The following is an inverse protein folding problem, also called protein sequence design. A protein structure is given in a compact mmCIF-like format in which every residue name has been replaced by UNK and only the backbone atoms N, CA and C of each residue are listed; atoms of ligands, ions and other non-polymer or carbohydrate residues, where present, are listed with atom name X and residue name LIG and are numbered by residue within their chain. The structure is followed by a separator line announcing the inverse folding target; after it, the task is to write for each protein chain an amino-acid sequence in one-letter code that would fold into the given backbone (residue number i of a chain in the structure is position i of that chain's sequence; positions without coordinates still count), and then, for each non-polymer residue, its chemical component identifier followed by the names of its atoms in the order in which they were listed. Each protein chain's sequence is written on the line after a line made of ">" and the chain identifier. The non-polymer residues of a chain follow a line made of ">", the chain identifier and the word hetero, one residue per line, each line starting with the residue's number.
data_IF_992319796320
#
_entry.id   IF_992319796320
#
_cell.length_a   1.000
_cell.length_b   1.000
_cell.length_c   1.000
_cell.angle_alpha   90.00
_cell.angle_beta   90.00
_cell.angle_gamma   90.00
#
_symmetry.space_group_name_H-M   'P 1'
#
loop_
_entity.id
_entity.type
_entity.pdbx_description
1 polymer ?
#
# COMPACT_ATOMS: atom_id res chain seq x y z
N UNK A 1 -25.42 10.64 -18.67
CA UNK A 1 -24.72 9.39 -17.85
C UNK A 1 -24.85 8.33 -18.17
N UNK A 2 -24.29 7.50 -18.66
CA UNK A 2 -24.86 6.03 -19.02
C UNK A 2 -24.39 5.35 -17.52
N UNK A 3 -25.45 4.94 -16.99
CA UNK A 3 -25.57 3.96 -15.50
C UNK A 3 -25.15 2.68 -16.32
N UNK A 4 -23.87 2.80 -15.23
CA UNK A 4 -23.35 1.02 -16.05
C UNK A 4 -24.51 -0.26 -15.62
N UNK A 5 -24.99 -0.88 -15.87
CA UNK A 5 -26.07 -1.94 -15.12
C UNK A 5 -25.34 -3.04 -14.21
N UNK A 6 -24.33 -3.05 -14.30
CA UNK A 6 -23.15 -3.85 -13.56
C UNK A 6 -22.53 -3.63 -12.69
N UNK A 7 -23.28 -2.33 -11.77
CA UNK A 7 -22.19 -1.96 -10.56
C UNK A 7 -22.93 -1.34 -9.33
N UNK A 8 -24.26 -1.94 -9.28
CA UNK A 8 -24.90 -1.61 -8.15
C UNK A 8 -25.03 -2.65 -7.03
N UNK A 9 -24.68 -4.24 -7.65
CA UNK A 9 -25.22 -4.87 -6.71
C UNK A 9 -23.56 -5.99 -6.49
N UNK A 10 -23.28 -6.82 -5.57
CA UNK A 10 -21.99 -7.91 -5.46
C UNK A 10 -22.32 -8.99 -6.29
N UNK A 11 -22.98 -9.14 -6.86
CA UNK A 11 -23.59 -10.31 -7.17
C UNK A 11 -23.98 -10.57 -8.74
N UNK A 12 -23.72 -9.14 -9.27
CA UNK A 12 -23.76 -8.97 -11.04
C UNK A 12 -22.16 -8.94 -11.66
N UNK A 13 -21.84 -10.29 -12.56
CA UNK A 13 -21.10 -10.27 -13.21
C UNK A 13 -21.18 -8.83 -14.44
N UNK A 14 -19.66 -8.29 -14.76
CA UNK A 14 -20.00 -7.52 -15.82
C UNK A 14 -19.69 -8.55 -16.94
N UNK A 15 -19.66 -8.19 -18.52
CA UNK A 15 -19.83 -8.79 -19.56
C UNK A 15 -17.98 -8.87 -19.82
N UNK A 16 -17.08 -8.60 -19.02
CA UNK A 16 -15.83 -8.71 -18.34
C UNK A 16 -15.36 -9.32 -17.60
N UNK A 17 -15.94 -10.14 -16.91
CA UNK A 17 -16.05 -10.64 -16.07
C UNK A 17 -15.59 -10.54 -14.90
N UNK A 18 -16.18 -8.75 -14.65
CA UNK A 18 -15.56 -8.23 -13.43
C UNK A 18 -16.46 -8.10 -12.11
N UNK A 19 -16.02 -8.14 -10.63
CA UNK A 19 -17.38 -7.71 -9.73
C UNK A 19 -16.79 -6.02 -9.42
N UNK A 20 -17.57 -4.98 -10.02
CA UNK A 20 -17.32 -3.54 -9.70
C UNK A 20 -17.45 -3.17 -8.44
N UNK A 21 -18.67 -3.64 -7.18
CA UNK A 21 -18.20 -3.46 -6.03
C UNK A 21 -17.39 -4.07 -5.37
N UNK A 22 -16.72 -5.17 -5.58
CA UNK A 22 -15.58 -5.17 -5.14
C UNK A 22 -14.34 -4.30 -5.75
N UNK A 23 -14.31 -4.19 -7.05
CA UNK A 23 -13.42 -2.86 -7.04
C UNK A 23 -13.68 -1.63 -6.76
N UNK A 24 -14.42 -1.32 -6.19
CA UNK A 24 -14.94 -0.24 -5.26
C UNK A 24 -14.79 -0.35 -3.94
N UNK A 25 -14.94 -1.06 -3.32
CA UNK A 25 -14.40 -1.83 -2.02
C UNK A 25 -12.47 -1.29 -1.89
N UNK A 26 -12.15 -1.82 -3.00
CA UNK A 26 -10.60 -1.62 -3.32
C UNK A 26 -10.10 -0.02 -3.31
N UNK A 27 -11.27 0.53 -4.04
CA UNK A 27 -10.88 2.19 -3.94
C UNK A 27 -10.52 2.69 -2.25
N UNK A 28 -11.59 1.86 -2.22
CA UNK A 28 -11.79 2.65 -0.31
C UNK A 28 -10.74 2.66 0.15
N UNK A 29 -9.94 1.22 -0.06
CA UNK A 29 -8.53 0.96 0.22
C UNK A 29 -7.63 2.01 0.15
N UNK A 30 -7.71 2.20 -0.84
CA UNK A 30 -6.83 3.10 -1.56
C UNK A 30 -6.74 4.42 -1.11
N UNK A 31 -7.96 5.01 -0.81
CA UNK A 31 -8.21 6.34 -0.11
C UNK A 31 -7.81 6.79 1.42
N UNK A 32 -7.94 5.18 1.83
CA UNK A 32 -7.10 5.03 3.52
C UNK A 32 -5.69 5.87 3.99
N UNK A 33 -5.71 6.35 4.75
CA UNK A 33 -4.07 6.32 5.14
C UNK A 33 -3.15 5.20 4.99
N UNK A 34 -1.73 5.87 4.66
CA UNK A 34 -1.02 4.55 4.55
C UNK A 34 -0.94 3.82 5.63
N UNK A 35 -0.75 2.78 5.34
CA UNK A 35 -0.30 1.54 6.79
C UNK A 35 1.02 0.78 5.97
N UNK A 36 1.94 0.65 6.42
CA UNK A 36 2.93 -0.37 5.78
C UNK A 36 3.26 -1.57 6.59
N UNK A 37 3.60 -2.40 6.25
CA UNK A 37 4.58 -3.82 7.31
C UNK A 37 5.63 -3.79 6.54
N UNK A 38 6.16 -4.49 7.58
CA UNK A 38 7.64 -5.20 7.07
C UNK A 38 8.07 -6.12 8.02
N UNK A 39 9.28 -7.44 7.71
CA UNK A 39 9.09 -8.73 8.28
C UNK A 39 10.80 -9.01 8.46
N UNK A 40 11.38 -9.42 9.24
CA UNK A 40 12.37 -9.72 9.39
C UNK A 40 12.21 -11.67 9.57
N UNK A 41 13.38 -12.51 9.87
CA UNK A 41 13.06 -13.69 10.32
C UNK A 41 12.66 -13.82 12.16
N UNK A 42 12.86 -12.65 13.12
CA UNK A 42 12.33 -12.38 14.26
C UNK A 42 11.27 -11.60 14.27
N UNK A 43 11.07 -10.60 13.85
CA UNK A 43 10.11 -9.65 13.95
C UNK A 43 9.70 -8.93 12.94
N UNK A 44 8.39 -8.04 13.08
CA UNK A 44 7.30 -7.65 12.26
C UNK A 44 6.84 -5.94 12.84
N UNK A 45 7.18 -5.46 12.10
CA UNK A 45 6.86 -3.86 12.13
C UNK A 45 5.50 -3.80 11.48
N UNK A 46 4.77 -2.75 12.51
CA UNK A 46 3.65 -1.92 11.19
C UNK A 46 3.66 -0.39 11.60
N UNK A 47 3.44 0.00 10.68
CA UNK A 47 3.40 1.51 10.60
C UNK A 47 2.62 2.18 10.02
N UNK A 48 1.72 3.54 10.84
CA UNK A 48 0.46 3.62 9.74
C UNK A 48 0.53 5.19 10.18
N UNK A 49 0.43 6.09 9.04
CA UNK A 49 0.37 7.41 9.06
C UNK A 49 -0.95 7.88 9.89
N UNK A 50 -1.01 8.46 10.85
CA UNK A 50 -2.01 9.01 11.74
C UNK A 50 -2.91 10.50 10.87
N UNK A 51 -3.44 10.75 10.27
CA UNK A 51 -4.57 11.49 10.00
C UNK A 51 -5.30 12.78 10.99
N UNK A 52 -5.26 13.60 11.44
CA UNK A 52 -5.96 14.64 12.31
C UNK A 52 -6.81 15.06 11.12
N UNK A 53 -8.27 15.32 11.37
CA UNK A 53 -8.87 15.97 11.04
C UNK A 53 -8.90 17.39 10.57
N UNK A 54 -8.20 18.04 12.25
CA UNK A 54 -7.68 19.55 12.70
C UNK A 54 -7.08 19.04 13.36
N UNK A 55 -6.66 20.72 13.78
CA UNK A 55 -5.34 20.48 15.35
C UNK A 55 -6.07 20.00 16.68
N UNK A 56 -7.48 20.52 16.83
CA UNK A 56 -7.70 19.95 17.92
C UNK A 56 -8.47 18.67 17.81
N UNK A 57 -8.45 18.06 16.92
CA UNK A 57 -9.02 16.80 16.98
C UNK A 57 -8.12 15.44 17.11
N UNK A 58 -8.41 14.53 18.35
CA UNK A 58 -7.14 13.46 17.82
C UNK A 58 -7.16 12.32 16.81
N UNK A 59 -6.00 11.75 16.40
CA UNK A 59 -5.97 11.07 15.14
C UNK A 59 -6.60 9.57 15.43
N UNK A 60 -7.28 9.29 14.54
CA UNK A 60 -7.92 7.91 14.58
C UNK A 60 -6.92 6.85 14.86
N UNK A 61 -7.02 5.84 15.86
CA UNK A 61 -6.81 4.32 15.80
C UNK A 61 -6.83 3.67 14.57
N UNK A 62 -5.77 3.22 13.77
CA UNK A 62 -5.85 2.21 12.57
C UNK A 62 -4.29 1.11 12.93
N UNK A 63 -4.23 1.20 14.10
CA UNK A 63 -3.21 -0.13 15.08
C UNK A 63 -4.16 -0.72 15.71
N UNK A 64 -4.47 -2.54 15.84
CA UNK A 64 -5.52 -2.91 16.75
C UNK A 64 -4.32 -4.07 17.14
N UNK A 65 -4.38 -4.23 18.32
CA UNK A 65 -4.03 -6.10 19.16
C UNK A 65 -4.64 -6.93 18.86
N UNK A 66 -4.70 -7.80 18.23
CA UNK A 66 -6.02 -8.86 18.37
C UNK A 66 -5.64 -9.84 19.22
N UNK A 67 -4.11 -10.44 19.71
CA UNK A 67 -3.71 -11.29 20.51
C UNK A 67 -2.14 -10.40 20.48
N UNK A 68 -1.48 -11.45 21.91
CA UNK A 68 -0.70 -11.01 22.42
C UNK A 68 0.77 -11.60 20.92
N UNK A 69 0.56 -12.51 20.41
CA UNK A 69 1.21 -12.36 19.38
C UNK A 69 1.02 -11.59 18.03
N UNK A 70 -0.72 -11.40 17.81
CA UNK A 70 -1.16 -11.13 16.48
C UNK A 70 -1.30 -9.39 16.88
N UNK A 71 -1.10 -8.57 15.73
CA UNK A 71 -1.47 -7.44 15.84
C UNK A 71 -2.12 -6.92 13.95
N UNK A 72 -3.25 -5.84 14.07
CA UNK A 72 -3.74 -5.45 12.60
C UNK A 72 -3.71 -4.39 12.27
N UNK A 73 -2.96 -3.73 11.13
CA UNK A 73 -2.93 -2.25 10.87
C UNK A 73 -4.54 -2.42 9.70
N UNK A 74 -4.98 -1.43 9.58
CA UNK A 74 -5.88 -0.97 8.51
C UNK A 74 -6.12 0.26 7.92
N UNK A 75 -6.10 -0.26 5.99
CA UNK A 75 -6.14 1.37 5.43
C UNK A 75 -8.05 0.47 4.74
N UNK A 76 -8.65 2.28 4.64
CA UNK A 76 -9.86 2.54 4.20
C UNK A 76 -10.61 2.54 5.65
N UNK A 77 -12.37 2.29 5.06
CA UNK A 77 -13.15 2.35 6.26
C UNK A 77 -12.85 1.43 7.48
N UNK A 78 -13.01 3.13 8.36
CA UNK A 78 -12.45 2.14 9.81
C UNK A 78 -13.58 1.45 10.63
N UNK A 79 -14.99 1.52 10.50
CA UNK A 79 -16.02 0.59 10.98
C UNK A 79 -15.84 -0.76 10.42
N UNK A 80 -15.39 -1.00 9.28
CA UNK A 80 -15.70 -2.23 8.72
C UNK A 80 -14.40 -3.02 9.47
N UNK A 81 -12.95 -2.49 9.65
CA UNK A 81 -11.73 -2.99 10.14
C UNK A 81 -11.99 -3.14 11.42
N UNK A 82 -13.01 -2.38 12.64
CA UNK A 82 -13.33 -2.68 13.88
C UNK A 82 -13.49 -3.64 13.68
N UNK A 83 -14.52 -4.38 13.01
CA UNK A 83 -15.50 -5.23 12.76
C UNK A 83 -14.69 -6.77 12.33
N UNK A 84 -13.93 -6.37 11.48
CA UNK A 84 -13.06 -7.53 11.42
C UNK A 84 -11.62 -7.97 12.68
N UNK A 85 -11.28 -6.54 13.13
CA UNK A 85 -10.51 -6.86 14.14
C UNK A 85 -10.79 -7.40 15.64
N UNK A 86 -12.28 -7.38 15.84
CA UNK A 86 -13.20 -7.82 16.72
C UNK A 86 -13.77 -9.33 16.54
N UNK A 87 -13.85 -9.91 15.51
CA UNK A 87 -13.86 -10.90 14.96
C UNK A 87 -12.68 -12.15 15.10
N UNK A 88 -11.20 -11.57 14.40
CA UNK A 88 -9.73 -11.93 14.45
C UNK A 88 -9.60 -12.03 16.03
N UNK A 89 -10.24 -11.15 17.22
CA UNK A 89 -10.20 -11.20 18.82
C UNK A 89 -11.20 -12.33 19.49
N UNK A 90 -11.84 -12.47 18.91
CA UNK A 90 -12.68 -13.23 19.10
C UNK A 90 -12.53 -15.06 18.46
N UNK A 91 -11.36 -15.08 16.60
CA UNK A 91 -11.08 -16.62 17.08
C UNK A 91 -9.84 -16.59 17.77
N UNK A 92 -8.96 -15.99 18.08
CA UNK A 92 -8.09 -16.24 18.66
C UNK A 92 -8.50 -16.72 20.06
N UNK A 93 -8.95 -15.90 20.72
CA UNK A 93 -9.70 -16.11 22.24
C UNK A 93 -10.73 -17.95 22.40
N UNK A 94 -11.13 -18.03 20.70
CA UNK A 94 -11.93 -19.34 21.34
C UNK A 94 -10.99 -20.29 21.16
N UNK A 95 -10.03 -20.20 20.24
CA UNK A 95 -8.72 -21.29 19.62
C UNK A 95 -8.35 -21.70 21.17
N UNK A 96 -7.78 -20.16 22.01
CA UNK A 96 -6.93 -20.75 23.01
C UNK A 96 -7.73 -21.60 24.05
N UNK A 97 -8.98 -20.73 23.78
CA UNK A 97 -9.74 -21.53 24.77
C UNK A 97 -10.21 -23.09 24.78
N UNK A 98 -9.74 -23.57 23.31
CA UNK A 98 -10.27 -24.54 23.11
C UNK A 98 -9.16 -25.56 23.03
N UNK A 99 -7.81 -25.17 22.11
CA UNK A 99 -6.88 -25.96 22.08
C UNK A 99 -5.56 -25.62 23.71
N UNK A 100 -5.82 -24.72 24.26
CA UNK A 100 -4.96 -24.20 25.16
C UNK A 100 -3.24 -23.56 24.48
N UNK A 101 -3.46 -23.37 23.31
CA UNK A 101 -2.58 -22.76 22.65
C UNK A 101 -2.70 -21.80 21.92
N UNK A 102 -1.69 -20.71 21.39
CA UNK A 102 -1.99 -19.66 20.22
C UNK A 102 -2.61 -20.15 19.10
N UNK A 103 -3.64 -19.19 18.41
CA UNK A 103 -3.63 -19.43 17.52
C UNK A 103 -2.76 -19.22 15.66
N UNK A 104 -2.69 -19.90 15.30
CA UNK A 104 -1.51 -20.05 13.70
C UNK A 104 -1.64 -18.82 13.33
N UNK A 105 -1.08 -17.80 12.73
CA UNK A 105 -1.14 -16.29 12.16
C UNK A 105 -1.85 -17.12 10.79
N UNK A 106 -1.47 -17.85 9.88
CA UNK A 106 -2.08 -18.35 8.64
C UNK A 106 -3.33 -19.04 8.47
N UNK A 107 -3.55 -19.61 9.70
CA UNK A 107 -5.07 -20.00 10.24
C UNK A 107 -5.83 -19.19 10.31
N UNK A 108 -5.96 -18.00 11.37
CA UNK A 108 -6.11 -16.67 11.21
C UNK A 108 -6.98 -16.35 9.83
N UNK A 109 -5.68 -15.50 9.22
CA UNK A 109 -6.01 -14.75 7.68
C UNK A 109 -7.08 -15.79 6.75
N UNK A 110 -6.86 -17.24 6.92
CA UNK A 110 -7.71 -17.80 6.06
C UNK A 110 -9.16 -17.86 6.36
N UNK A 111 -9.43 -17.57 7.74
CA UNK A 111 -10.69 -17.37 8.34
C UNK A 111 -10.89 -15.83 7.99
N UNK A 112 -10.36 -15.14 7.97
CA UNK A 112 -10.61 -13.92 7.78
C UNK A 112 -11.15 -13.49 6.08
N UNK A 113 -10.39 -14.34 5.34
CA UNK A 113 -10.84 -14.03 3.71
C UNK A 113 -12.08 -15.36 3.22
N UNK A 114 -12.16 -16.59 4.26
CA UNK A 114 -13.46 -16.76 4.04
C UNK A 114 -14.72 -16.21 4.57
N UNK A 115 -14.73 -15.38 6.04
CA UNK A 115 -15.46 -14.26 6.30
C UNK A 115 -15.66 -13.22 4.76
N UNK A 116 -14.27 -12.47 4.93
CA UNK A 116 -14.35 -11.29 3.78
C UNK A 116 -15.22 -12.04 2.31
N UNK A 117 -14.70 -13.35 1.66
CA UNK A 117 -15.60 -13.69 0.62
C UNK A 117 -17.01 -13.55 0.96
N UNK A 118 -17.57 -14.54 1.74
CA UNK A 118 -19.16 -14.57 2.09
C UNK A 118 -19.30 -13.12 1.60
N UNK A 119 -18.99 -11.71 2.19
CA UNK A 119 -19.44 -10.50 1.49
C UNK A 119 -19.72 -10.35 0.23
N UNK A 120 -19.02 -10.87 -0.22
CA UNK A 120 -18.85 -10.93 -1.86
C UNK A 120 -19.62 -11.61 -2.99
N UNK A 121 -20.36 -12.75 -2.22
CA UNK A 121 -21.32 -13.40 -2.61
C UNK A 121 -22.78 -13.78 -2.48
N UNK A 122 -23.39 -12.83 -1.53
CA UNK A 122 -24.22 -12.19 -0.95
C UNK A 122 -24.95 -11.59 -1.22
N UNK A 123 -26.44 -10.56 -2.30
CA UNK A 123 -26.64 -9.53 -2.54
C UNK A 123 -26.76 -9.34 -1.41
N UNK A 124 -27.55 -9.32 -0.03
CA UNK A 124 -27.98 -8.69 0.77
C UNK A 124 -26.78 -8.27 2.17
N UNK A 125 -25.25 -7.92 1.46
CA UNK A 125 -24.15 -8.32 1.93
C UNK A 125 -23.78 -7.10 1.10
N UNK A 126 -22.39 -6.46 1.86
CA UNK A 126 -21.52 -5.84 0.77
C UNK A 126 -19.78 -6.07 1.06
N UNK A 127 -19.19 -6.02 0.31
CA UNK A 127 -17.82 -6.28 0.72
C UNK A 127 -17.40 -5.44 1.97
N UNK A 128 -16.46 -5.70 2.54
CA UNK A 128 -15.73 -4.79 3.32
C UNK A 128 -14.68 -4.02 2.63
N UNK A 129 -14.82 -2.49 3.15
CA UNK A 129 -14.04 -1.59 2.63
C UNK A 129 -12.73 -0.98 3.54
N UNK A 130 -12.47 -2.26 3.68
CA UNK A 130 -11.05 -2.49 4.44
C UNK A 130 -9.77 -3.30 4.22
N UNK A 131 -8.46 -2.75 3.87
CA UNK A 131 -7.56 -3.45 3.78
C UNK A 131 -6.64 -3.69 4.74
N UNK A 132 -6.18 -4.93 5.07
CA UNK A 132 -5.76 -5.37 6.62
C UNK A 132 -4.34 -5.82 6.31
N UNK A 133 -3.64 -5.33 7.14
CA UNK A 133 -1.76 -5.85 7.36
C UNK A 133 -1.82 -6.79 8.87
N UNK A 134 -1.85 -7.86 8.58
CA UNK A 134 -1.90 -8.74 9.77
C UNK A 134 -0.51 -9.22 9.85
N UNK A 135 0.18 -8.58 11.19
CA UNK A 135 1.35 -9.05 11.71
C UNK A 135 1.02 -10.01 12.87
N UNK A 136 1.81 -11.30 12.60
CA UNK A 136 2.03 -12.13 13.88
C UNK A 136 2.99 -12.43 13.75
N UNK A 137 3.67 -13.51 14.98
CA UNK A 137 4.60 -14.55 15.49
C UNK A 137 3.70 -15.64 15.87
N UNK A 138 4.45 -16.94 14.70
CA UNK A 138 3.86 -17.94 15.45
C UNK A 138 4.88 -19.30 15.27
N UNK A 139 5.38 -19.90 15.68
CA UNK A 139 6.46 -21.42 15.59
C UNK A 139 6.63 -21.59 14.51
N UNK A 140 6.41 -20.97 13.21
CA UNK A 140 7.20 -21.06 11.81
C UNK A 140 8.03 -19.77 11.14
N UNK A 141 7.34 -18.62 12.48
CA UNK A 141 8.27 -17.54 12.62
C UNK A 141 7.45 -15.94 12.32
N UNK A 142 7.72 -15.38 11.63
CA UNK A 142 7.11 -14.00 11.78
C UNK A 142 6.69 -13.75 10.39
N UNK A 143 5.22 -13.51 10.73
CA UNK A 143 4.25 -13.42 9.26
C UNK A 143 4.03 -12.16 9.28
N UNK A 144 4.05 -11.48 8.14
CA UNK A 144 2.87 -10.49 7.31
C UNK A 144 2.10 -10.93 6.41
N UNK A 145 0.77 -10.65 6.28
CA UNK A 145 -0.37 -10.32 5.78
C UNK A 145 -0.90 -9.89 5.15
N UNK A 146 -1.11 -9.73 3.80
CA UNK A 146 -1.89 -8.88 3.33
C UNK A 146 -3.47 -9.31 2.78
N UNK A 147 -4.62 -8.81 3.70
CA UNK A 147 -6.35 -9.52 3.39
C UNK A 147 -6.80 -8.17 2.65
N UNK A 148 -7.12 -8.66 1.28
CA UNK A 148 -7.60 -7.91 0.67
C UNK A 148 -9.77 -7.67 0.74
N UNK A 149 -10.73 -6.21 0.28
CA UNK A 149 -12.14 -6.75 0.36
C UNK A 149 -12.08 -7.36 -0.28
N UNK A 150 -11.72 -8.14 -1.79
CA UNK A 150 -11.77 -9.55 -2.77
C UNK A 150 -12.35 -10.80 -1.57
N UNK A 151 -11.63 -10.82 -0.65
CA UNK A 151 -11.25 -12.17 0.19
C UNK A 151 -10.03 -12.53 -0.70
N UNK A 152 -9.19 -12.05 -0.88
CA UNK A 152 -7.72 -12.11 -1.63
C UNK A 152 -6.91 -12.24 -0.46
N UNK A 153 -5.81 -13.11 -0.42
CA UNK A 153 -5.14 -13.01 0.82
C UNK A 153 -3.82 -13.33 0.57
N UNK A 154 -2.25 -12.64 0.93
CA UNK A 154 -1.23 -13.07 0.54
C UNK A 154 -0.19 -12.41 1.38
N UNK A 155 1.21 -13.45 1.55
CA UNK A 155 1.83 -13.10 2.44
C UNK A 155 3.43 -12.48 1.52
N UNK A 156 3.64 -11.31 2.87
CA UNK A 156 4.92 -10.55 1.95
C UNK A 156 5.43 -10.23 3.05
N UNK A 157 7.00 -10.09 2.61
CA UNK A 157 8.13 -9.78 3.36
C UNK A 157 7.71 -8.21 3.87
N UNK A 158 7.42 -7.45 3.36
CA UNK A 158 6.85 -5.66 3.28
C UNK A 158 6.14 -5.57 1.78
N UNK A 159 5.22 -4.87 2.76
CA UNK A 159 3.54 -4.14 1.96
C UNK A 159 3.45 -2.72 2.54
N UNK A 160 2.80 -2.13 1.82
CA UNK A 160 1.91 -0.86 1.96
C UNK A 160 0.66 -0.53 1.49
N UNK A 161 -0.30 -0.32 2.01
CA UNK A 161 -1.55 -0.27 1.43
C UNK A 161 -1.89 1.54 2.39
N UNK A 162 -2.64 1.99 1.52
CA UNK A 162 -3.51 2.85 1.43
C UNK A 162 -2.68 3.92 0.46
N UNK A 163 -3.21 5.58 0.50
CA UNK A 163 -3.08 6.42 0.20
C UNK A 163 -1.35 6.51 0.14
N UNK A 164 -1.18 7.30 -1.64
CA UNK A 164 0.22 7.11 -1.77
C UNK A 164 1.08 5.95 -1.24
N UNK A 165 0.65 4.41 -0.96
CA UNK A 165 1.50 3.80 -0.46
C UNK A 165 2.61 3.25 -1.63
N UNK A 166 2.65 3.39 -3.25
CA UNK A 166 2.96 3.33 -3.65
C UNK A 166 4.69 3.56 -3.71
N UNK A 167 4.75 5.26 -3.54
CA UNK A 167 6.14 6.25 -2.76
C UNK A 167 7.04 4.81 -1.96
N UNK A 168 5.99 4.41 -0.85
CA UNK A 168 6.27 3.42 -0.07
C UNK A 168 6.88 1.80 -0.74
N UNK A 169 6.42 1.23 -1.29
CA UNK A 169 6.17 0.36 -1.93
C UNK A 169 7.93 0.32 -2.77
N UNK A 170 7.74 1.47 -3.74
CA UNK A 170 9.46 1.82 -4.47
C UNK A 170 10.16 1.72 -3.43
N UNK A 171 9.83 2.47 -2.20
CA UNK A 171 11.22 2.07 -1.15
C UNK A 171 11.84 1.04 -0.64
N UNK A 172 10.61 0.18 0.05
CA UNK A 172 10.40 -1.11 0.45
C UNK A 172 11.67 -2.68 -0.73
N UNK A 173 10.82 -2.03 -1.90
CA UNK A 173 11.84 -2.75 -3.29
C UNK A 173 13.46 -2.63 -3.37
N UNK A 174 13.55 -1.46 -3.27
CA UNK A 174 14.73 -1.22 -3.00
C UNK A 174 15.56 -2.32 -1.98
N UNK A 175 15.42 -2.10 -0.65
CA UNK A 175 15.72 -2.62 0.53
C UNK A 175 14.94 -3.98 0.51
N UNK A 176 14.24 -4.84 -0.14
CA UNK A 176 13.90 -6.14 0.27
C UNK A 176 14.89 -6.94 0.91
N UNK A 177 16.13 -7.22 0.10
CA UNK A 177 17.04 -8.33 0.33
C UNK A 177 17.72 -8.23 1.68
N UNK A 178 17.33 -7.56 2.36
CA UNK A 178 18.05 -6.31 3.74
C UNK A 178 17.01 -6.69 4.94
N UNK A 179 15.86 -6.83 4.49
CA UNK A 179 14.53 -7.00 6.02
C UNK A 179 15.04 -8.64 6.45
N UNK A 180 14.95 -9.62 5.67
CA UNK A 180 15.22 -10.86 6.13
C UNK A 180 16.16 -10.95 7.57
N UNK A 181 17.22 -10.44 6.86
CA UNK A 181 18.82 -10.18 8.05
C UNK A 181 18.57 -9.31 9.27
N UNK A 182 17.28 -8.37 8.55
CA UNK A 182 17.07 -6.78 9.70
C UNK A 182 16.96 -7.03 11.48
N UNK A 183 17.96 -6.31 11.75
CA UNK A 183 17.53 -6.14 13.96
C UNK A 183 16.31 -5.53 13.48
N UNK A 184 15.81 -5.76 14.98
CA UNK A 184 14.36 -5.06 15.60
C UNK A 184 14.89 -3.66 15.08
N UNK A 185 15.84 -2.59 15.75
CA UNK A 185 15.59 -1.34 15.38
C UNK A 185 15.87 -1.02 14.37
N UNK A 186 16.54 -1.54 13.31
CA UNK A 186 16.62 -1.10 11.91
C UNK A 186 15.35 -1.49 10.59
N UNK A 187 14.83 -2.84 11.00
CA UNK A 187 13.47 -2.96 10.56
C UNK A 187 12.59 -1.86 10.99
N UNK A 188 12.95 -0.75 12.48
CA UNK A 188 12.00 0.20 12.50
C UNK A 188 12.15 1.48 11.86
N UNK A 189 13.58 1.45 11.67
CA UNK A 189 13.88 2.48 10.52
C UNK A 189 13.61 2.46 9.04
N UNK A 190 13.36 1.53 8.62
CA UNK A 190 12.64 0.89 7.15
C UNK A 190 11.43 1.38 7.52
N UNK A 191 10.49 0.82 8.26
CA UNK A 191 9.34 1.53 8.46
C UNK A 191 8.70 3.09 8.46
N UNK A 192 9.99 3.21 9.51
CA UNK A 192 9.36 5.05 9.56
C UNK A 192 10.32 6.02 7.90
N UNK A 193 11.13 5.54 7.26
CA UNK A 193 11.54 5.64 6.13
C UNK A 193 10.26 5.60 5.11
N UNK A 194 10.34 4.55 5.03
CA UNK A 194 8.69 4.14 4.03
C UNK A 194 7.65 4.95 4.55
N UNK A 195 7.17 4.96 5.74
CA UNK A 195 6.46 5.43 5.91
C UNK A 195 6.35 7.51 5.50
N UNK A 196 7.28 7.97 5.81
CA UNK A 196 8.09 9.41 5.36
C UNK A 196 7.90 9.68 3.86
N UNK A 197 8.28 8.39 2.81
CA UNK A 197 8.16 8.67 2.10
C UNK A 197 6.22 8.86 1.21
N UNK A 198 5.50 8.56 2.23
CA UNK A 198 4.36 8.25 2.02
C UNK A 198 3.36 9.47 2.49
N UNK A 199 4.21 10.38 3.27
CA UNK A 199 3.83 11.81 3.75
C UNK A 199 3.77 12.83 2.75
N UNK A 200 3.07 13.88 2.58
CA UNK A 200 2.71 14.93 1.79
C UNK A 200 3.25 16.16 1.92
N UNK A 201 4.82 16.13 1.95
CA UNK A 201 5.81 17.43 2.84
C UNK A 201 5.40 17.46 4.05
N UNK A 202 4.64 16.81 4.40
CA UNK A 202 4.41 16.93 5.98
C UNK A 202 6.17 16.21 7.20
N UNK A 203 6.58 16.84 8.15
CA UNK A 203 7.40 16.20 8.33
C UNK A 203 7.24 15.09 9.55
N UNK A 204 8.01 13.73 9.55
CA UNK A 204 8.02 13.11 9.48
C UNK A 204 7.66 13.12 11.95
N UNK A 205 6.69 13.40 12.45
CA UNK A 205 6.98 13.41 13.85
C UNK A 205 6.12 12.17 14.57
N UNK A 206 6.60 11.78 16.25
CA UNK A 206 5.66 10.98 16.50
C UNK A 206 3.94 11.83 16.86
N UNK A 207 3.63 12.36 16.36
CA UNK A 207 1.78 12.73 16.16
C UNK A 207 1.57 12.00 14.75
N UNK A 208 2.53 12.06 13.73
CA UNK A 208 2.06 11.55 12.73
C UNK A 208 2.12 10.36 12.53
N UNK A 209 3.00 9.48 13.25
CA UNK A 209 3.23 7.91 13.03
C UNK A 209 2.70 7.50 13.88
N UNK A 210 1.96 5.90 13.78
CA UNK A 210 2.29 5.34 15.23
C UNK A 210 3.06 3.66 14.24
N UNK A 211 3.60 3.51 15.17
CA UNK A 211 4.24 2.19 14.97
C UNK A 211 3.91 0.96 16.28
N UNK A 212 3.97 -0.41 15.46
CA UNK A 212 3.45 -1.53 16.72
C UNK A 212 5.01 -2.47 15.75
N UNK A 213 5.23 -3.72 17.21
CA UNK A 213 6.34 -4.17 16.77
C UNK A 213 5.38 -5.80 17.53
N UNK A 214 5.98 -7.15 17.29
CA UNK A 214 5.96 -8.35 17.37
C UNK A 214 6.96 -8.57 17.10
N UNK A 215 7.67 -9.13 17.99
CA UNK A 215 8.34 -10.45 17.34
C UNK A 215 9.24 -11.59 19.09
N UNK A 216 10.00 -12.10 18.63
CA UNK A 216 11.13 -13.57 19.53
C UNK A 216 10.87 -12.64 21.03
N UNK A 217 10.75 -12.83 22.00
CA UNK A 217 10.39 -12.56 23.25
C UNK A 217 9.77 -11.11 23.26
N UNK A 218 9.04 -10.39 22.63
CA UNK A 218 8.58 -9.62 22.47
C UNK A 218 6.72 -9.63 22.01
N UNK A 219 6.34 -9.11 22.82
CA UNK A 219 4.45 -9.35 22.36
C UNK A 219 3.95 -7.94 21.71
N UNK A 220 3.03 -8.58 20.75
CA UNK A 220 2.25 -7.46 19.86
C UNK A 220 2.36 -6.44 21.51
N UNK A 221 2.82 -5.19 20.82
CA UNK A 221 2.58 -3.76 21.44
C UNK A 221 2.73 -2.74 20.39
N UNK A 222 2.07 -1.39 20.58
CA UNK A 222 2.46 -0.21 20.21
C UNK A 222 3.13 0.44 20.85
N UNK A 223 4.48 1.51 19.79
CA UNK A 223 5.13 1.95 20.60
C UNK A 223 5.27 3.43 21.31
N UNK A 224 5.31 3.69 22.11
CA UNK A 224 5.23 5.10 23.11
C UNK A 224 5.75 6.40 22.12
N UNK A 225 5.29 7.33 22.08
CA UNK A 225 5.27 8.61 21.26
C UNK A 225 6.56 9.17 21.54
N UNK A 226 7.34 9.56 22.79
CA UNK A 226 8.75 9.69 23.06
C UNK A 226 9.49 8.75 22.19
N UNK A 227 9.46 7.66 22.47
CA UNK A 227 10.43 6.30 22.11
C UNK A 227 10.53 6.61 20.39
N UNK A 228 9.24 6.61 19.73
CA UNK A 228 9.36 6.98 18.25
C UNK A 228 9.61 8.83 18.03
N UNK A 229 9.80 9.72 18.86
CA UNK A 229 10.31 10.65 18.85
C UNK A 229 11.93 10.56 18.95
N UNK A 230 12.21 9.69 20.10
CA UNK A 230 13.66 9.61 19.73
C UNK A 230 14.12 8.64 18.89
N UNK A 231 14.03 7.67 18.04
CA UNK A 231 13.95 7.15 16.90
C UNK A 231 13.66 7.95 15.61
N UNK A 232 13.32 8.90 15.85
CA UNK A 232 13.04 9.94 14.71
C UNK A 232 14.01 10.41 14.81
N UNK A 233 14.75 11.56 15.89
CA UNK A 233 15.46 12.44 16.00
C UNK A 233 16.76 11.39 15.41
N UNK A 234 17.06 10.51 16.47
CA UNK A 234 18.43 9.75 16.24
C UNK A 234 18.62 9.34 14.33
N UNK A 235 17.53 9.46 13.68
CA UNK A 235 17.52 8.92 12.24
C UNK A 235 17.84 10.37 11.53
N UNK A 236 17.45 11.23 11.93
CA UNK A 236 17.45 12.81 11.70
C UNK A 236 18.52 12.88 11.46
N UNK A 237 19.69 13.01 12.98
CA UNK A 237 20.91 13.37 13.03
C UNK A 237 21.64 12.51 11.83
N UNK A 238 21.73 11.25 11.64
CA UNK A 238 22.88 10.11 11.25
C UNK A 238 22.71 10.69 9.34
N UNK A 239 21.47 11.78 9.12
CA UNK A 239 21.15 11.83 7.40
C UNK A 239 21.82 13.36 7.29
N UNK A 240 22.44 14.19 9.14
CA UNK A 240 23.41 15.32 8.60
C UNK A 240 24.34 15.14 8.51
N UNK A 241 25.18 13.32 9.00
CA UNK A 241 26.51 13.51 8.93
C UNK A 241 26.77 12.39 7.64
N UNK A 242 25.46 11.84 7.13
CA UNK A 242 25.60 11.19 5.78
C UNK A 242 26.27 12.54 4.47
N UNK A 243 27.32 12.63 3.90
CA UNK A 243 27.57 14.29 3.68
C UNK A 243 26.67 13.66 1.94
N UNK A 244 26.08 14.56 1.78
CA UNK A 244 25.51 14.51 0.64
C UNK A 244 26.00 14.41 -0.51
N UNK A 245 25.57 13.16 -0.67
CA UNK A 245 25.93 12.22 -2.39
C UNK A 245 26.42 13.51 -3.41
N UNK A 246 27.51 13.86 -4.46
CA UNK A 246 27.58 15.06 -5.17
C UNK A 246 26.34 14.39 -6.39
N UNK A 247 25.58 15.56 -6.13
CA UNK A 247 24.85 15.65 -7.76
C UNK A 247 25.60 15.77 -8.78
N UNK A 248 26.04 14.18 -9.65
CA UNK A 248 26.75 14.58 -11.19
C UNK A 248 26.14 15.63 -11.76
N UNK A 249 26.71 16.74 -12.22
CA UNK A 249 26.23 17.68 -13.22
C UNK A 249 26.27 17.47 -14.60
N UNK A 250 24.77 17.29 -15.22
CA UNK A 250 23.93 16.78 -16.38
C UNK A 250 25.17 17.39 -17.27
N UNK A 251 25.28 16.61 -18.13
CA UNK A 251 26.70 16.82 -19.45
C UNK A 251 25.15 17.87 -20.14
N UNK A 252 25.71 18.91 -20.71
CA UNK A 252 25.51 20.21 -21.46
C UNK A 252 25.51 19.64 -22.57
N UNK A 253 24.74 19.79 -23.56
CA UNK A 253 24.55 19.61 -25.10
C UNK A 253 25.57 20.88 -25.51
N UNK A 254 26.54 20.03 -26.47
CA UNK A 254 27.48 21.07 -27.07
C UNK A 254 26.53 21.51 -28.55
N UNK A 255 26.54 22.91 -28.79
CA UNK A 255 26.20 23.78 -29.45
C UNK A 255 27.50 24.33 -30.39
N UNK A 256 27.96 23.38 -31.07
CA UNK A 256 29.15 23.04 -31.85
C UNK A 256 28.43 24.49 -33.11
N UNK A 257 28.73 25.59 -33.09
CA UNK A 257 29.12 26.84 -34.19
C UNK A 257 30.54 26.42 -35.24
N UNK A 258 29.97 26.18 -36.48
CA UNK A 258 30.75 26.39 -37.36
C UNK A 258 30.57 26.77 -38.67
N UNK A 259 30.96 28.24 -39.07
CA UNK A 259 30.11 29.27 -39.95
C UNK A 259 31.26 28.29 -41.15
N UNK A 260 30.71 27.82 -42.21
CA UNK A 260 31.21 28.40 -44.07
C UNK A 260 30.14 28.97 -44.41
N UNK A 261 31.08 29.71 -45.59
CA UNK A 261 29.90 30.44 -46.81
C UNK A 261 29.97 29.67 -48.19
N UNK A 262 28.78 29.89 -48.37
CA UNK A 262 29.05 30.20 -50.14
C UNK A 262 27.40 30.06 -50.76
N UNK A 263 27.18 31.00 -51.34
CA UNK A 263 26.29 31.34 -52.47
C UNK A 263 25.14 29.99 -53.13
N UNK A 264 24.05 31.40 -53.95
CA UNK A 264 23.55 31.51 -54.91
C UNK A 264 21.76 30.55 -54.96
N UNK A 265 21.31 31.45 -54.84
CA UNK A 265 19.85 31.48 -56.34
C UNK A 265 19.10 30.60 -56.57
N UNK A 266 18.18 30.46 -56.10
CA UNK A 266 16.71 31.16 -57.32
C UNK A 266 15.41 30.04 -57.07
N UNK A 267 14.64 31.68 -57.80
CA UNK A 267 12.57 31.42 -58.05
C UNK A 267 12.57 29.99 -57.91
N UNK A 268 10.84 30.68 -57.70
CA UNK A 268 9.93 29.98 -58.31
C UNK A 268 8.96 28.92 -57.39
N UNK A 269 8.32 28.96 -57.39
CA UNK A 269 6.72 29.60 -57.45
C UNK A 269 5.23 29.12 -57.34
N UNK A 270 4.32 28.71 -57.01
CA UNK A 270 2.99 28.74 -57.54
C UNK A 270 2.60 27.34 -57.20
N UNK A 271 1.15 27.36 -56.89
CA UNK A 271 0.11 26.62 -57.59
C UNK A 271 -0.12 25.82 -57.99
N UNK A 272 -1.39 24.72 -57.22
CA UNK A 272 -2.91 24.88 -57.57
C UNK A 272 -3.69 23.90 -57.58
N UNK A 273 -4.46 23.30 -56.84
CA UNK A 273 -5.83 22.99 -57.14
C UNK A 273 -6.09 21.77 -57.96
N UNK A 274 -7.00 20.59 -57.46
CA UNK A 274 -8.54 20.39 -57.91
C UNK A 274 -7.60 18.80 -58.44
N UNK A 275 -8.58 17.89 -57.77
CA UNK A 275 -10.05 17.49 -58.16
C UNK A 275 -10.11 16.83 -59.51
N UNK A 276 -10.72 15.57 -59.79
CA UNK A 276 -11.79 14.94 -59.15
C UNK A 276 -11.76 13.47 -59.77
N UNK A 277 -12.59 12.75 -58.76
CA UNK A 277 -13.76 11.53 -59.59
C UNK A 277 -13.24 10.46 -60.49
N UNK A 278 -13.13 9.05 -60.18
CA UNK A 278 -14.09 8.47 -60.89
C UNK A 278 -14.34 6.93 -60.27
N UNK A 279 -15.06 6.60 -60.73
CA UNK A 279 -16.01 5.44 -59.94
C UNK A 279 -15.50 4.23 -61.05
N UNK A 280 -15.90 2.79 -59.84
CA UNK A 280 -16.00 1.89 -60.74
C UNK A 280 -15.72 0.57 -59.87
N UNK A 281 -16.83 -0.14 -59.66
CA UNK A 281 -17.18 -2.18 -59.40
C UNK A 281 -16.61 -2.33 -58.08
N UNK A 282 -17.59 -2.78 -58.10
CA UNK A 282 -17.73 -3.99 -56.47
C UNK A 282 -17.45 -5.17 -56.41
N UNK A 283 -17.21 -6.15 -55.92
CA UNK A 283 -16.60 -7.02 -54.73
C UNK A 283 -16.06 -8.37 -55.14
N UNK A 284 -15.00 -8.61 -54.18
CA UNK A 284 -14.79 -9.84 -53.90
C UNK A 284 -14.72 -10.38 -52.09
N UNK A 285 -16.27 -10.85 -52.04
CA UNK A 285 -15.84 -11.81 -50.77
C UNK A 285 -14.96 -13.15 -50.52
N UNK A 286 -14.09 -12.35 -49.21
CA UNK A 286 -13.68 -13.73 -48.24
C UNK A 286 -14.07 -13.31 -46.41
#
# INVERSE_FOLDING_TARGET
>A
MFRNQYDTDVTTWSPAGRLFQVEYAMEAVKQGSAAIGLRSKTHVVLACVNKANSELSSHQKKIFKVDDHIGVAIAGLTADGRVLSRYMRSECINYNYTYESPLPVGRLVVQLADKAQVCTQRSWKRPYGVGLLVAGLDESGAHLYYNCPSGNYFEYQAFAIGSRSQAAKTYLERRFDNFTASSREDLIKDALIATRESLQGEKLRSSVCTIAVVGVGEPFHILDQETVQQLIDTFEIVKEDEPATVEEPQPETEQDAATDQGAGADQGGAENQGGAENQGGSPMDI
#
